data_IF_300864678276
#
_entry.id   IF_300864678276
#
_cell.length_a   1.000
_cell.length_b   1.000
_cell.length_c   1.000
_cell.angle_alpha   90.00
_cell.angle_beta   90.00
_cell.angle_gamma   90.00
#
_symmetry.space_group_name_H-M   'P 1'
#
loop_
_entity.id
_entity.type
_entity.pdbx_description
1 polymer ?
#
# COMPACT_ATOMS: atom_id res chain seq x y z
N UNK A 1 -17.04 65.82 22.26
CA UNK A 1 -17.22 65.23 21.17
C UNK A 1 -16.14 64.28 20.99
N UNK A 2 -16.40 63.00 21.02
CA UNK A 2 -14.93 62.18 20.97
C UNK A 2 -15.64 61.21 19.96
N UNK A 3 -15.77 61.32 18.86
CA UNK A 3 -16.27 59.92 18.09
C UNK A 3 -15.21 59.31 17.18
N UNK A 4 -14.84 58.39 17.82
CA UNK A 4 -13.41 57.54 17.54
C UNK A 4 -14.56 56.62 17.14
N UNK A 5 -15.11 56.74 15.64
CA UNK A 5 -15.19 55.23 15.54
C UNK A 5 -14.03 54.04 14.87
N UNK A 6 -14.15 53.55 15.43
CA UNK A 6 -13.14 52.12 16.17
C UNK A 6 -13.94 51.06 15.03
N UNK A 7 -12.97 51.46 13.97
CA UNK A 7 -13.82 50.40 12.65
C UNK A 7 -13.57 49.06 12.85
N UNK A 8 -14.20 48.70 13.22
CA UNK A 8 -14.40 46.94 13.73
C UNK A 8 -13.58 46.28 12.70
N UNK A 9 -12.83 45.92 13.06
CA UNK A 9 -11.78 45.21 12.15
C UNK A 9 -13.16 43.41 12.27
N UNK A 10 -13.66 43.11 11.41
CA UNK A 10 -14.48 41.93 11.36
C UNK A 10 -13.18 41.15 10.32
N UNK A 11 -12.43 40.45 10.88
CA UNK A 11 -12.15 39.00 10.66
C UNK A 11 -12.94 38.47 10.55
N UNK A 12 -14.80 37.98 10.05
CA UNK A 12 -15.44 36.37 10.37
C UNK A 12 -15.00 35.65 9.54
N UNK A 13 -14.89 34.50 9.98
CA UNK A 13 -15.34 33.15 9.22
C UNK A 13 -13.61 32.76 8.54
N UNK A 14 -13.10 31.91 9.19
CA UNK A 14 -12.16 31.21 9.40
C UNK A 14 -10.86 31.53 8.55
N UNK A 15 -9.71 31.93 9.05
CA UNK A 15 -8.44 32.46 8.22
C UNK A 15 -8.10 31.11 7.24
N UNK A 16 -8.25 30.16 7.23
CA UNK A 16 -8.35 29.10 6.69
C UNK A 16 -9.04 28.49 5.49
N UNK A 17 -10.19 28.72 5.83
CA UNK A 17 -11.00 28.35 4.97
C UNK A 17 -11.23 28.69 3.03
N UNK A 18 -10.80 29.85 3.52
CA UNK A 18 -10.91 31.05 2.36
C UNK A 18 -9.68 30.66 1.34
N UNK A 19 -8.48 30.28 1.92
CA UNK A 19 -7.30 30.28 1.19
C UNK A 19 -7.54 28.70 -0.08
N UNK A 20 -6.95 29.85 -1.46
CA UNK A 20 -6.78 28.97 -2.53
C UNK A 20 -5.77 27.85 -2.00
N UNK A 21 -5.96 26.77 -3.02
CA UNK A 21 -4.80 25.73 -3.07
C UNK A 21 -3.12 26.03 -2.73
N UNK A 22 -3.11 26.83 -3.41
CA UNK A 22 -1.97 27.63 -4.10
C UNK A 22 -1.45 28.40 -3.18
N UNK A 23 -2.41 28.87 -2.00
CA UNK A 23 -2.19 30.40 -0.82
C UNK A 23 -1.94 29.08 0.40
N UNK A 24 -2.49 27.90 0.40
CA UNK A 24 -2.58 27.17 1.52
C UNK A 24 -1.37 26.40 1.22
N UNK A 25 -0.48 25.87 0.16
CA UNK A 25 0.81 25.10 -0.37
C UNK A 25 1.27 26.55 0.29
N UNK A 26 1.75 27.84 0.29
CA UNK A 26 2.58 28.49 0.38
C UNK A 26 2.48 28.75 1.85
N UNK A 27 1.49 28.95 2.44
CA UNK A 27 1.17 28.90 3.73
C UNK A 27 2.28 28.07 5.20
N UNK A 28 3.17 28.41 5.82
CA UNK A 28 3.56 27.89 7.19
C UNK A 28 2.67 27.56 8.19
N UNK A 29 1.84 26.11 7.63
CA UNK A 29 0.96 25.95 9.55
C UNK A 29 1.54 25.37 10.43
N UNK A 30 2.94 24.93 10.37
CA UNK A 30 3.74 24.45 11.12
C UNK A 30 5.32 25.14 11.68
N UNK A 31 5.89 25.10 12.69
CA UNK A 31 6.86 24.98 12.82
C UNK A 31 7.60 24.74 13.99
N UNK A 32 8.69 24.49 13.68
CA UNK A 32 9.79 23.62 14.56
C UNK A 32 10.38 24.74 15.71
N UNK A 33 10.62 26.34 15.65
CA UNK A 33 10.83 27.16 16.44
C UNK A 33 9.79 28.05 16.71
N UNK A 34 9.09 27.69 17.24
CA UNK A 34 8.08 29.42 17.38
C UNK A 34 8.37 30.47 17.90
N UNK A 35 9.77 30.78 18.69
CA UNK A 35 10.18 31.56 19.63
C UNK A 35 11.00 32.71 18.00
N UNK A 36 11.31 32.25 17.12
CA UNK A 36 11.62 33.02 15.85
C UNK A 36 10.29 33.55 15.32
N UNK A 37 8.72 33.36 15.38
CA UNK A 37 7.79 34.62 15.01
C UNK A 37 7.80 35.72 15.73
N UNK A 38 8.54 36.63 15.38
CA UNK A 38 8.07 37.90 15.13
C UNK A 38 6.39 38.27 15.99
N UNK A 39 6.93 39.39 17.45
CA UNK A 39 5.46 39.32 17.94
C UNK A 39 4.92 38.41 18.67
N UNK A 40 5.51 37.66 19.63
CA UNK A 40 4.87 36.82 20.70
C UNK A 40 5.06 37.40 21.90
N UNK A 41 4.28 37.75 22.75
CA UNK A 41 3.52 38.36 23.77
C UNK A 41 3.96 37.36 24.87
N UNK A 42 4.49 37.72 25.93
CA UNK A 42 5.05 36.45 26.44
C UNK A 42 3.64 36.23 27.73
N UNK A 43 2.78 36.90 27.73
CA UNK A 43 1.18 36.46 28.04
C UNK A 43 0.33 37.18 27.76
N UNK A 44 -0.77 36.60 27.89
CA UNK A 44 -2.16 37.58 27.06
C UNK A 44 -2.69 38.63 28.06
N UNK A 45 -3.46 39.40 28.02
CA UNK A 45 -4.35 40.13 29.00
C UNK A 45 -4.99 39.45 29.76
N UNK A 46 -5.26 39.66 30.76
CA UNK A 46 -6.95 38.83 31.24
C UNK A 46 -8.29 39.64 30.28
N UNK A 47 -9.15 38.25 30.19
CA UNK A 47 -10.33 38.66 29.79
C UNK A 47 -10.16 38.88 28.00
N UNK A 48 -9.12 38.04 27.58
CA UNK A 48 -9.06 38.05 25.82
C UNK A 48 -10.12 37.02 25.55
N UNK A 49 -10.23 37.36 24.12
CA UNK A 49 -11.13 36.64 23.11
C UNK A 49 -9.88 35.86 22.31
N UNK A 50 -10.17 34.62 22.42
CA UNK A 50 -9.50 33.96 21.11
C UNK A 50 -10.09 34.45 19.40
N UNK A 51 -8.63 34.66 18.79
CA UNK A 51 -9.31 35.36 17.06
C UNK A 51 -8.44 34.01 16.43
N UNK A 52 -7.64 33.69 16.83
CA UNK A 52 -7.02 32.60 15.61
C UNK A 52 -6.18 31.32 16.27
N UNK A 53 -6.36 30.23 16.07
CA UNK A 53 -5.08 29.15 16.50
C UNK A 53 -4.41 29.35 14.42
N UNK A 54 -3.16 29.89 14.83
CA UNK A 54 -2.44 30.33 13.56
C UNK A 54 -1.47 29.05 13.05
N UNK A 55 -1.10 28.36 14.03
CA UNK A 55 0.28 27.25 13.54
C UNK A 55 0.74 26.51 14.75
N UNK A 56 0.63 25.19 14.56
CA UNK A 56 0.96 24.00 15.80
C UNK A 56 2.54 24.14 15.36
N UNK A 57 3.39 23.82 16.79
CA UNK A 57 4.58 23.87 16.97
C UNK A 57 4.94 22.25 17.73
N UNK A 58 6.03 21.49 17.66
CA UNK A 58 6.50 21.05 18.76
C UNK A 58 8.16 20.99 18.30
N UNK A 59 8.51 21.72 19.42
CA UNK A 59 9.83 21.79 20.55
C UNK A 59 10.47 21.20 21.15
N UNK A 60 11.36 20.59 20.61
CA UNK A 60 11.96 19.14 21.26
C UNK A 60 12.68 19.60 22.11
N UNK A 61 13.39 20.98 22.22
CA UNK A 61 14.67 21.14 22.97
C UNK A 61 14.19 21.61 24.32
N UNK A 62 13.47 22.24 24.74
CA UNK A 62 13.06 22.62 26.00
C UNK A 62 11.53 22.60 26.08
N UNK A 63 10.42 23.22 27.24
CA UNK A 63 9.41 23.38 27.26
C UNK A 63 9.12 25.03 27.10
N UNK A 64 8.51 25.49 26.24
CA UNK A 64 7.76 26.54 26.33
C UNK A 64 6.51 27.24 27.55
N UNK A 65 6.72 28.13 28.05
CA UNK A 65 5.34 29.07 28.48
C UNK A 65 4.45 29.24 28.33
N UNK A 66 3.35 28.92 28.96
CA UNK A 66 1.80 28.95 28.53
C UNK A 66 1.73 30.47 28.09
N UNK A 67 1.09 31.19 27.19
CA UNK A 67 0.97 32.83 27.51
C UNK A 67 -0.65 32.84 28.23
N UNK A 68 -1.10 31.91 28.63
CA UNK A 68 -2.30 31.80 29.55
C UNK A 68 -2.29 32.97 30.70
N UNK A 69 -3.04 33.86 30.98
CA UNK A 69 -2.44 34.09 32.37
C UNK A 69 -2.72 33.34 33.85
N UNK A 70 -1.94 33.18 34.60
CA UNK A 70 -2.07 32.52 35.90
C UNK A 70 -1.73 31.24 35.57
N UNK A 71 -1.07 30.91 34.27
CA UNK A 71 -1.16 29.62 33.84
C UNK A 71 0.91 29.02 34.25
N UNK A 72 0.86 28.40 34.94
CA UNK A 72 2.64 28.52 34.99
C UNK A 72 2.73 26.83 34.44
N UNK A 73 1.93 26.17 33.33
CA UNK A 73 2.34 24.94 32.55
C UNK A 73 3.54 25.46 31.48
N UNK A 74 4.14 24.23 30.95
CA UNK A 74 4.85 24.13 29.99
C UNK A 74 5.01 23.52 29.25
N UNK A 75 5.45 23.69 27.50
CA UNK A 75 5.10 22.80 27.01
C UNK A 75 6.07 22.72 25.71
N UNK A 76 6.27 21.12 25.48
CA UNK A 76 7.54 21.08 23.98
C UNK A 76 6.16 20.22 22.99
N UNK A 77 4.90 20.57 22.46
CA UNK A 77 3.85 21.08 21.78
C UNK A 77 2.71 22.17 22.05
N UNK A 78 2.25 22.25 21.17
CA UNK A 78 1.29 23.16 21.40
C UNK A 78 1.03 24.44 20.18
N UNK A 79 0.16 25.37 20.33
CA UNK A 79 -0.16 26.02 19.67
C UNK A 79 0.71 28.04 19.54
N UNK A 80 0.85 28.75 18.36
CA UNK A 80 0.56 29.62 18.18
C UNK A 80 -0.55 30.47 18.05
N UNK A 81 -1.04 31.06 18.89
CA UNK A 81 -2.33 32.09 18.35
C UNK A 81 -2.18 33.28 18.58
N UNK A 82 -3.65 33.90 18.37
CA UNK A 82 -3.91 35.23 18.22
C UNK A 82 -5.24 35.47 19.41
N UNK A 83 -5.06 36.03 20.27
CA UNK A 83 -5.78 36.42 21.57
C UNK A 83 -5.72 37.75 21.54
N UNK A 84 -6.98 38.62 20.87
CA UNK A 84 -6.87 40.28 20.53
C UNK A 84 -6.07 40.43 19.61
N UNK A 85 -4.84 41.62 19.83
CA UNK A 85 -3.68 41.75 19.38
C UNK A 85 -2.64 41.55 19.37
N UNK A 86 -2.70 40.51 20.82
CA UNK A 86 -1.20 39.63 20.88
C UNK A 86 -1.46 38.44 20.52
N UNK A 87 -0.02 37.72 19.91
CA UNK A 87 0.31 36.46 19.62
C UNK A 87 1.18 35.83 20.84
N UNK A 88 0.83 34.60 21.21
CA UNK A 88 1.26 33.54 22.60
C UNK A 88 1.35 32.36 21.94
N UNK A 89 1.69 31.54 22.87
CA UNK A 89 2.09 29.79 22.67
C UNK A 89 1.26 29.31 24.10
N UNK A 90 0.27 28.29 23.68
CA UNK A 90 -0.30 28.03 24.02
C UNK A 90 -0.33 26.44 24.07
N UNK A 91 -0.69 25.36 24.93
CA UNK A 91 -0.85 23.97 25.03
C UNK A 91 -2.48 23.62 24.48
N UNK A 92 -2.53 22.40 24.37
CA UNK A 92 -4.02 21.89 23.72
C UNK A 92 -5.29 22.22 24.81
N UNK A 93 -4.75 21.89 26.03
CA UNK A 93 -5.96 21.51 26.93
C UNK A 93 -5.65 22.72 27.70
N UNK A 94 -4.65 23.69 27.80
CA UNK A 94 -4.84 24.88 27.96
C UNK A 94 -5.63 26.18 27.56
N UNK A 95 -5.49 25.92 26.13
CA UNK A 95 -6.19 26.37 25.04
C UNK A 95 -7.99 25.94 25.32
N UNK A 96 -8.42 25.11 25.58
CA UNK A 96 -9.81 24.13 25.34
C UNK A 96 -9.90 25.05 27.16
N UNK A 97 -9.15 24.51 27.92
CA UNK A 97 -9.88 25.08 29.65
C UNK A 97 -10.19 26.60 29.33
N UNK A 98 -9.34 27.14 28.71
CA UNK A 98 -9.43 29.11 28.74
C UNK A 98 -10.54 29.53 27.84
N UNK A 99 -10.54 29.08 27.01
CA UNK A 99 -11.32 29.64 25.52
C UNK A 99 -12.28 28.64 24.80
N UNK A 100 -12.52 27.79 25.65
CA UNK A 100 -13.86 26.71 25.69
C UNK A 100 -14.63 26.24 23.75
N UNK A 101 -15.18 26.58 23.64
CA UNK A 101 -15.68 26.45 22.06
C UNK A 101 -15.13 26.72 21.07
N UNK A 102 -14.61 28.20 21.76
CA UNK A 102 -14.07 28.84 20.37
C UNK A 102 -12.75 28.16 19.85
N UNK A 103 -11.77 27.65 21.03
CA UNK A 103 -11.46 26.82 21.08
C UNK A 103 -11.03 25.91 20.34
N UNK A 104 -11.78 25.14 20.22
CA UNK A 104 -12.35 23.99 19.22
C UNK A 104 -12.37 23.80 17.54
N UNK A 105 -13.18 25.18 17.31
CA UNK A 105 -13.46 25.57 16.10
C UNK A 105 -12.24 26.37 15.39
N UNK A 106 -11.54 27.18 15.97
CA UNK A 106 -10.08 27.47 15.21
C UNK A 106 -9.09 26.28 15.33
N UNK A 107 -8.98 25.89 16.40
CA UNK A 107 -8.02 24.33 16.23
C UNK A 107 -8.85 23.31 15.78
N UNK A 108 -9.68 22.96 15.27
CA UNK A 108 -10.59 22.36 13.90
C UNK A 108 -10.25 22.55 12.40
N UNK A 109 -10.77 24.03 12.42
CA UNK A 109 -10.32 24.88 11.49
C UNK A 109 -8.76 24.54 10.74
N UNK A 110 -7.77 24.75 11.91
CA UNK A 110 -6.01 24.66 11.75
C UNK A 110 -5.99 23.02 11.41
N UNK A 111 -6.49 21.57 11.76
CA UNK A 111 -6.31 20.98 11.83
C UNK A 111 -6.95 20.72 9.99
N UNK A 112 -7.98 20.44 9.75
CA UNK A 112 -8.44 21.15 8.26
C UNK A 112 -7.67 21.71 7.39
N UNK A 113 -7.07 22.59 7.77
CA UNK A 113 -6.26 23.44 6.67
C UNK A 113 -4.72 22.58 6.45
N UNK A 114 -4.31 22.17 7.70
CA UNK A 114 -2.88 21.13 7.44
C UNK A 114 -3.57 19.89 7.02
N UNK A 115 -4.44 19.17 6.82
CA UNK A 115 -5.51 18.07 6.22
C UNK A 115 -5.47 18.16 5.08
N UNK A 116 -5.94 19.63 4.31
CA UNK A 116 -5.64 19.70 3.09
C UNK A 116 -4.56 20.11 2.26
N UNK A 117 -3.39 21.04 3.15
CA UNK A 117 -2.18 20.91 2.45
C UNK A 117 -1.38 19.84 2.13
N UNK A 118 -1.41 18.84 2.86
CA UNK A 118 -0.98 17.39 3.27
C UNK A 118 -1.43 16.91 2.07
N UNK A 119 -2.37 17.03 1.88
CA UNK A 119 -3.39 16.15 0.57
C UNK A 119 -2.82 16.74 -0.67
N UNK A 120 -3.30 17.81 -0.88
CA UNK A 120 -2.05 18.92 -2.01
C UNK A 120 -0.79 18.25 -2.32
N UNK A 121 -0.17 18.51 -1.13
CA UNK A 121 1.56 18.08 -0.88
C UNK A 121 1.81 16.73 -2.00
N UNK A 122 0.36 15.79 -0.98
CA UNK A 122 0.66 14.39 -1.93
C UNK A 122 0.39 14.38 -3.32
N UNK A 123 -0.77 14.60 -3.76
CA UNK A 123 -1.63 15.02 -5.00
C UNK A 123 -0.47 15.62 -5.54
N UNK A 124 0.57 16.42 -5.47
CA UNK A 124 1.24 17.13 -6.41
C UNK A 124 2.73 16.17 -6.54
N UNK A 125 3.17 15.33 -5.55
CA UNK A 125 4.30 14.10 -5.38
C UNK A 125 3.70 13.44 -6.15
N UNK A 126 2.50 12.48 -6.32
CA UNK A 126 2.19 11.77 -6.79
C UNK A 126 2.28 12.14 -8.42
N UNK A 127 1.41 12.84 -8.50
CA UNK A 127 1.36 13.56 -9.93
C UNK A 127 2.89 13.42 -10.80
N UNK A 128 3.56 14.10 -10.33
CA UNK A 128 5.30 13.69 -10.46
C UNK A 128 5.80 12.51 -10.88
N UNK A 129 5.05 11.79 -10.09
CA UNK A 129 5.51 10.10 -11.08
C UNK A 129 4.20 9.35 -11.69
N UNK A 130 3.03 9.62 -11.39
CA UNK A 130 2.19 8.97 -12.38
C UNK A 130 1.67 9.52 -13.60
N UNK A 131 2.46 9.61 -13.93
CA UNK A 131 2.19 10.44 -15.57
C UNK A 131 1.01 9.36 -16.52
N UNK A 132 0.85 10.46 -17.56
CA UNK A 132 -0.15 9.29 -18.64
C UNK A 132 1.05 8.26 -19.47
N UNK A 133 2.22 8.48 -19.21
CA UNK A 133 3.02 7.07 -20.08
C UNK A 133 3.46 6.07 -18.92
N UNK A 134 3.60 6.82 -17.58
CA UNK A 134 3.43 5.58 -16.43
C UNK A 134 2.03 4.61 -16.13
N UNK A 135 0.74 5.50 -16.24
CA UNK A 135 -0.46 4.84 -16.36
C UNK A 135 -0.49 3.75 -17.95
N UNK A 136 -0.03 4.17 -18.74
CA UNK A 136 -0.50 3.27 -20.03
C UNK A 136 0.64 2.06 -19.62
N UNK A 137 1.70 2.28 -19.01
CA UNK A 137 2.74 1.17 -18.52
C UNK A 137 2.26 0.35 -17.33
N UNK A 138 1.58 0.69 -16.59
CA UNK A 138 1.01 -0.31 -15.48
C UNK A 138 -0.11 -1.24 -15.92
N UNK A 139 -1.08 -0.05 -17.18
CA UNK A 139 -2.34 -0.43 -17.66
C UNK A 139 -1.32 -1.44 -18.71
N UNK A 140 -0.34 -2.04 -19.15
CA UNK A 140 0.07 -2.86 -20.34
C UNK A 140 0.51 -3.89 -19.81
N UNK A 141 0.34 -4.16 -17.76
CA UNK A 141 0.48 -5.51 -17.21
C UNK A 141 -0.83 -6.51 -17.01
N UNK A 142 -1.86 -5.68 -17.51
CA UNK A 142 -3.35 -6.84 -17.84
C UNK A 142 -3.03 -7.17 -18.66
N UNK A 143 -2.01 -7.39 -19.81
CA UNK A 143 -1.98 -8.03 -20.97
C UNK A 143 -1.21 -9.12 -20.54
N UNK A 144 -0.16 -8.85 -19.94
CA UNK A 144 0.73 -9.63 -19.63
C UNK A 144 0.02 -10.55 -18.19
N UNK A 145 -0.54 -10.44 -17.29
CA UNK A 145 -1.42 -10.95 -16.32
C UNK A 145 -2.55 -11.74 -17.16
N UNK A 146 -2.59 -11.36 -17.99
CA UNK A 146 -3.90 -12.13 -19.20
C UNK A 146 -2.99 -13.03 -19.73
N UNK A 147 -2.26 -13.08 -20.27
CA UNK A 147 -1.08 -13.60 -20.42
C UNK A 147 -0.55 -15.37 -20.08
N UNK A 148 -0.57 -15.06 -18.54
CA UNK A 148 -0.18 -15.58 -17.47
C UNK A 148 -1.34 -16.80 -17.04
N UNK A 149 -2.50 -15.70 -17.08
CA UNK A 149 -3.73 -16.59 -16.91
C UNK A 149 -3.70 -18.08 -17.99
N UNK A 150 -4.02 -17.40 -19.48
CA UNK A 150 -4.11 -18.22 -19.86
C UNK A 150 -3.03 -19.81 -20.26
N UNK A 151 -1.77 -19.19 -19.89
CA UNK A 151 -0.90 -20.28 -19.81
C UNK A 151 -1.69 -21.07 -18.58
N UNK A 152 -1.76 -20.64 -17.56
CA UNK A 152 -2.04 -21.56 -16.01
C UNK A 152 -3.22 -22.01 -16.70
N UNK A 153 -4.60 -21.88 -17.36
CA UNK A 153 -5.44 -22.83 -17.92
C UNK A 153 -4.79 -23.63 -18.69
N UNK A 154 -3.54 -23.31 -19.94
CA UNK A 154 -3.44 -24.24 -20.68
C UNK A 154 -2.83 -25.86 -19.89
N UNK A 155 -2.17 -25.41 -19.12
CA UNK A 155 -1.40 -26.44 -18.59
C UNK A 155 -2.63 -27.42 -17.62
N UNK A 156 -3.34 -26.73 -16.78
CA UNK A 156 -4.57 -27.39 -15.88
C UNK A 156 -5.30 -27.84 -17.02
N UNK A 157 -5.66 -27.49 -18.27
CA UNK A 157 -6.54 -28.07 -19.15
C UNK A 157 -6.04 -29.35 -19.61
N UNK A 158 -4.42 -28.91 -19.94
CA UNK A 158 -3.79 -30.35 -20.30
C UNK A 158 -3.12 -31.69 -19.66
N UNK A 159 -3.20 -31.31 -17.78
CA UNK A 159 -3.39 -32.16 -17.09
C UNK A 159 -3.91 -31.93 -16.04
N UNK A 160 -5.36 -32.08 -15.97
CA UNK A 160 -6.55 -32.05 -15.07
C UNK A 160 -6.19 -32.35 -13.53
N UNK A 161 -6.20 -33.82 -13.42
CA UNK A 161 -5.90 -34.17 -12.35
C UNK A 161 -4.92 -33.99 -11.17
N UNK A 162 -3.32 -34.12 -12.54
CA UNK A 162 -2.16 -33.80 -12.06
C UNK A 162 -2.41 -32.46 -10.98
N UNK A 163 -3.48 -31.27 -12.07
CA UNK A 163 -3.37 -29.52 -11.31
C UNK A 163 -4.19 -29.84 -10.41
N UNK A 164 -5.30 -30.51 -10.05
CA UNK A 164 -6.33 -30.93 -8.97
C UNK A 164 -5.03 -31.21 -7.63
N UNK A 165 -4.46 -32.14 -7.85
CA UNK A 165 -3.84 -32.57 -6.84
C UNK A 165 -2.65 -31.49 -6.69
N UNK A 166 -2.34 -30.70 -7.34
CA UNK A 166 -0.89 -29.85 -7.07
C UNK A 166 -2.24 -28.79 -6.10
N UNK A 167 -3.12 -28.24 -6.40
CA UNK A 167 -4.38 -27.24 -5.89
C UNK A 167 -4.48 -27.65 -4.65
N UNK A 168 -5.19 -29.29 -4.06
CA UNK A 168 -5.11 -29.45 -2.99
C UNK A 168 -4.07 -29.63 -2.25
N UNK A 169 -2.84 -30.13 -2.53
CA UNK A 169 -1.56 -29.70 -1.49
C UNK A 169 -1.52 -28.51 -1.41
N UNK A 170 -1.28 -27.65 -2.34
CA UNK A 170 -1.24 -25.95 -1.77
C UNK A 170 -2.38 -25.53 -1.26
N UNK A 171 -3.24 -25.79 -1.04
CA UNK A 171 -4.78 -25.76 0.04
C UNK A 171 -4.40 -26.00 0.98
N UNK A 172 -3.39 -26.84 1.52
CA UNK A 172 -3.05 -27.46 2.57
C UNK A 172 -1.53 -27.20 3.25
N UNK A 173 -1.17 -25.99 2.22
CA UNK A 173 0.14 -25.62 2.52
C UNK A 173 1.38 -26.28 2.22
N UNK A 174 1.04 -27.53 1.66
CA UNK A 174 2.29 -28.51 0.74
C UNK A 174 2.27 -28.10 -0.34
N UNK A 175 3.58 -27.19 -0.70
CA UNK A 175 4.23 -27.22 -1.79
C UNK A 175 5.32 -27.89 -2.57
N UNK A 176 4.78 -29.21 -2.40
CA UNK A 176 5.58 -30.56 -3.21
C UNK A 176 4.83 -31.36 -3.22
N UNK A 177 4.70 -32.14 -4.42
CA UNK A 177 4.24 -33.53 -4.95
C UNK A 177 4.90 -35.03 -4.18
N UNK A 178 4.33 -35.68 -3.71
CA UNK A 178 4.64 -36.60 -3.23
C UNK A 178 3.52 -38.26 -3.44
N UNK A 179 4.81 -39.64 -2.97
CA UNK A 179 3.77 -40.86 -2.88
C UNK A 179 4.18 -40.90 -1.06
N UNK A 180 3.09 -41.65 -1.39
CA UNK A 180 2.64 -42.53 0.12
C UNK A 180 3.54 -43.80 0.19
N UNK A 181 4.14 -44.00 0.90
CA UNK A 181 5.11 -45.17 1.04
C UNK A 181 4.72 -46.06 2.15
N UNK A 182 4.04 -47.03 2.34
CA UNK A 182 3.58 -48.13 3.57
C UNK A 182 4.92 -48.43 4.46
N UNK A 183 5.07 -47.88 5.81
CA UNK A 183 6.32 -48.62 6.03
C UNK A 183 6.32 -49.99 6.94
N UNK A 184 7.35 -50.35 6.50
CA UNK A 184 7.56 -51.96 7.06
C UNK A 184 7.75 -51.81 7.97
N UNK A 185 7.52 -52.90 9.21
CA UNK A 185 7.56 -53.56 10.97
C UNK A 185 8.29 -52.64 11.21
N UNK A 186 9.82 -52.74 11.20
CA UNK A 186 10.74 -52.05 11.37
C UNK A 186 10.93 -50.80 11.83
N UNK A 187 10.32 -49.66 10.57
CA UNK A 187 10.15 -48.42 10.50
C UNK A 187 8.91 -47.73 11.64
N UNK A 188 7.88 -48.70 11.36
CA UNK A 188 7.05 -48.69 12.42
C UNK A 188 7.42 -48.52 13.60
N UNK A 189 7.80 -49.85 14.50
CA UNK A 189 8.61 -49.94 15.79
C UNK A 189 9.46 -49.24 15.67
N UNK A 190 10.07 -47.94 15.05
CA UNK A 190 11.19 -46.87 15.30
C UNK A 190 10.26 -46.04 15.37
N UNK A 191 9.34 -45.68 14.21
CA UNK A 191 8.86 -44.15 15.11
C UNK A 191 7.56 -44.32 16.37
N UNK A 192 7.40 -45.72 16.45
CA UNK A 192 5.87 -45.99 17.61
C UNK A 192 7.20 -45.92 18.99
N UNK A 193 8.40 -46.13 18.87
CA UNK A 193 9.60 -46.28 20.32
C UNK A 193 9.85 -44.28 20.37
N UNK A 194 9.86 -43.53 19.26
CA UNK A 194 9.72 -42.00 19.72
C UNK A 194 8.36 -41.73 19.81
N UNK A 195 7.52 -42.22 20.82
CA UNK A 195 6.30 -41.43 20.79
C UNK A 195 5.53 -40.69 19.96
N UNK A 196 5.35 -40.76 19.11
CA UNK A 196 4.92 -40.31 17.63
C UNK A 196 3.81 -41.16 17.35
N UNK A 197 2.70 -40.36 16.62
CA UNK A 197 1.45 -41.26 16.28
C UNK A 197 2.14 -41.73 15.11
N UNK A 198 1.86 -42.94 15.43
CA UNK A 198 2.18 -44.02 13.63
C UNK A 198 1.10 -43.44 12.85
N UNK A 199 1.72 -42.69 11.63
CA UNK A 199 1.23 -43.37 10.34
C UNK A 199 1.56 -44.49 10.06
N UNK A 200 0.87 -44.98 8.94
CA UNK A 200 0.74 -46.33 8.73
C UNK A 200 1.79 -46.03 7.09
N UNK A 201 1.94 -45.12 6.61
CA UNK A 201 2.71 -44.59 5.50
C UNK A 201 3.93 -43.52 5.98
N UNK A 202 4.47 -43.09 5.07
CA UNK A 202 5.90 -42.12 4.98
C UNK A 202 5.27 -41.45 3.54
N UNK A 203 5.71 -40.11 3.60
CA UNK A 203 5.51 -38.93 2.24
C UNK A 203 6.81 -39.33 1.69
N UNK A 204 6.89 -39.62 0.64
CA UNK A 204 8.36 -39.54 -0.35
C UNK A 204 8.00 -38.27 -1.13
N UNK A 205 8.78 -37.40 -0.88
CA UNK A 205 8.95 -36.01 -1.70
C UNK A 205 9.90 -36.27 -2.92
N UNK A 206 8.78 -36.25 -4.05
CA UNK A 206 8.78 -36.17 -5.18
C UNK A 206 9.27 -35.18 -6.00
N UNK A 207 8.82 -34.08 -5.62
CA UNK A 207 9.02 -32.63 -6.44
C UNK A 207 8.38 -31.92 -5.76
N UNK A 208 8.93 -30.30 -5.92
CA UNK A 208 9.00 -29.05 -4.65
C UNK A 208 8.36 -28.21 -5.63
N UNK A 209 7.35 -27.46 -5.37
CA UNK A 209 6.66 -26.38 -5.99
C UNK A 209 7.11 -25.05 -5.36
N UNK A 210 6.91 -24.06 -6.11
CA UNK A 210 7.57 -22.71 -5.28
C UNK A 210 6.43 -22.31 -4.77
N UNK A 211 6.69 -21.20 -3.11
CA UNK A 211 5.84 -21.31 -2.35
C UNK A 211 5.11 -20.27 -2.70
N UNK A 212 3.76 -20.43 -3.50
CA UNK A 212 2.88 -19.12 -3.89
C UNK A 212 1.49 -19.90 -3.89
N UNK A 213 1.15 -18.44 -3.75
CA UNK A 213 -0.57 -18.87 -4.58
C UNK A 213 -1.03 -19.11 -5.91
N UNK A 214 0.27 -18.48 -6.77
CA UNK A 214 -0.04 -18.26 -8.09
C UNK A 214 -0.97 -19.53 -8.67
N UNK A 215 -1.15 -20.75 -8.54
CA UNK A 215 -1.75 -21.60 -9.10
C UNK A 215 -3.33 -21.02 -8.53
N UNK A 216 -3.45 -20.46 -7.75
CA UNK A 216 -4.91 -20.41 -7.43
C UNK A 216 -5.45 -18.97 -8.27
N UNK A 217 -6.71 -19.20 -8.97
CA UNK A 217 -7.27 -18.34 -10.17
C UNK A 217 -7.23 -17.00 -9.52
N UNK A 218 -6.62 -16.13 -8.45
CA UNK A 218 -6.71 -15.18 -7.81
C UNK A 218 -5.95 -14.28 -8.51
N UNK A 219 -4.97 -14.46 -9.33
CA UNK A 219 -3.45 -14.09 -10.28
C UNK A 219 -3.81 -12.63 -10.47
N UNK A 220 -4.76 -12.84 -12.04
CA UNK A 220 -5.34 -11.64 -12.95
C UNK A 220 -6.17 -11.20 -12.01
N UNK A 221 -7.24 -11.84 -11.25
CA UNK A 221 -8.32 -10.70 -10.81
C UNK A 221 -7.91 -9.75 -10.07
N UNK A 222 -6.72 -10.18 -8.63
CA UNK A 222 -6.07 -9.29 -7.82
C UNK A 222 -5.55 -8.18 -8.67
N UNK A 223 -4.69 -8.45 -9.92
CA UNK A 223 -4.18 -7.43 -10.50
C UNK A 223 -4.90 -6.58 -11.41
N UNK A 224 -5.88 -7.14 -11.87
CA UNK A 224 -7.13 -6.26 -12.76
C UNK A 224 -7.62 -5.42 -11.59
N UNK A 225 -8.48 -5.49 -10.77
CA UNK A 225 -8.66 -5.01 -9.33
C UNK A 225 -7.60 -3.38 -9.06
N UNK A 226 -6.08 -4.11 -8.76
CA UNK A 226 -5.34 -3.31 -8.41
C UNK A 226 -4.99 -2.20 -9.32
N UNK A 227 -4.97 -2.27 -10.63
CA UNK A 227 -4.75 -1.87 -12.08
C UNK A 227 -6.11 -0.72 -11.94
N UNK A 228 -7.42 -1.16 -11.45
CA UNK A 228 -8.53 -0.65 -11.67
C UNK A 228 -8.29 0.40 -10.28
N UNK A 229 -7.59 0.11 -9.07
CA UNK A 229 -7.80 0.95 -8.12
C UNK A 229 -6.51 2.45 -8.63
N UNK A 230 -5.67 2.19 -9.48
CA UNK A 230 -4.63 2.48 -10.08
C UNK A 230 -5.51 4.10 -10.69
N UNK A 231 -6.57 3.24 -11.99
CA UNK A 231 -6.98 4.03 -12.91
C UNK A 231 -8.02 5.43 -12.19
N UNK A 232 -8.77 4.48 -11.08
CA UNK A 232 -9.77 5.51 -10.41
C UNK A 232 -8.99 6.41 -9.50
N UNK A 233 -7.92 6.63 -9.20
CA UNK A 233 -7.51 7.20 -8.70
C UNK A 233 -7.00 8.48 -9.58
N UNK A 234 -6.29 7.97 -11.09
CA UNK A 234 -6.22 8.94 -11.85
C UNK A 234 -7.17 9.78 -12.41
N UNK A 235 -8.20 8.99 -12.37
CA UNK A 235 -9.65 9.64 -12.96
C UNK A 235 -9.87 10.84 -12.27
N UNK A 236 -10.02 10.77 -10.90
CA UNK A 236 -10.25 11.60 -9.90
C UNK A 236 -9.44 12.90 -9.72
N UNK A 237 -8.21 12.76 -10.38
CA UNK A 237 -7.02 13.41 -10.14
C UNK A 237 -7.42 14.46 -11.22
N UNK A 238 -7.78 14.18 -12.53
CA UNK A 238 -8.39 14.73 -13.87
C UNK A 238 -9.55 15.66 -13.16
N UNK A 239 -10.18 15.70 -12.33
CA UNK A 239 -11.78 16.81 -11.82
C UNK A 239 -10.85 17.87 -11.48
N UNK A 240 -11.92 19.32 -12.56
CA UNK A 240 -11.67 19.98 -11.97
C UNK A 240 -11.51 20.62 -10.52
N UNK A 241 -12.49 20.35 -9.96
CA UNK A 241 -12.78 20.31 -8.20
C UNK A 241 -12.74 18.89 -7.52
N UNK A 242 -11.92 19.26 -6.72
CA UNK A 242 -11.96 17.48 -5.67
C UNK A 242 -11.86 17.58 -4.66
N UNK A 243 -13.26 17.16 -3.48
CA UNK A 243 -13.11 17.16 -2.31
C UNK A 243 -11.93 16.55 -1.90
N UNK A 244 -11.46 17.14 -0.17
CA UNK A 244 -10.58 16.64 0.36
C UNK A 244 -10.17 15.09 1.02
N UNK A 245 -12.05 14.70 0.83
CA UNK A 245 -12.21 13.27 1.51
C UNK A 245 -12.12 12.09 -0.06
N UNK A 246 -12.59 12.78 -1.12
CA UNK A 246 -12.55 12.12 -2.36
C UNK A 246 -11.07 11.94 -2.50
N UNK A 247 -9.82 12.76 -2.52
CA UNK A 247 -8.52 12.95 -2.43
C UNK A 247 -8.35 11.71 -1.40
N UNK A 248 -8.52 11.55 -0.29
CA UNK A 248 -7.80 11.00 0.30
C UNK A 248 -8.01 9.07 0.28
N UNK A 249 -9.74 9.13 -0.49
CA UNK A 249 -10.16 7.86 -0.59
C UNK A 249 -9.22 7.26 -2.10
N UNK A 250 -9.26 7.99 -2.93
CA UNK A 250 -8.30 8.28 -4.04
C UNK A 250 -6.65 7.76 -3.86
N UNK A 251 -6.06 8.32 -2.88
CA UNK A 251 -4.74 8.25 -2.23
C UNK A 251 -5.05 6.94 -1.53
N UNK A 252 -5.52 6.48 -0.76
CA UNK A 252 -5.74 5.02 -0.09
C UNK A 252 -6.06 4.32 -0.81
N UNK A 253 -6.63 3.92 -2.26
CA UNK A 253 -6.98 3.43 -3.39
C UNK A 253 -5.76 2.83 -4.01
N UNK A 254 -5.25 3.99 -4.63
CA UNK A 254 -3.90 3.94 -5.36
C UNK A 254 -2.53 3.52 -4.42
N UNK A 255 -2.94 3.74 -2.85
CA UNK A 255 -1.44 2.50 -2.13
C UNK A 255 -1.85 1.65 -1.82
N UNK A 256 -3.23 1.03 -2.11
CA UNK A 256 -4.07 -0.53 -1.82
C UNK A 256 -3.88 -1.08 -3.47
N UNK A 257 -3.63 -0.28 -4.70
CA UNK A 257 -3.55 -0.75 -5.76
C UNK A 257 -1.84 -1.02 -5.94
N UNK A 258 -0.98 -0.32 -6.06
CA UNK A 258 0.25 -0.21 -6.09
C UNK A 258 0.83 -1.81 -4.43
N UNK A 259 0.90 -1.48 -3.69
CA UNK A 259 1.25 -2.77 -2.54
C UNK A 259 0.86 -3.66 -3.23
N UNK A 260 -0.40 -4.16 -3.47
CA UNK A 260 -0.90 -5.66 -4.36
C UNK A 260 -0.13 -5.70 -5.59
N UNK A 261 0.01 -4.77 -6.23
CA UNK A 261 0.98 -4.94 -7.48
C UNK A 261 2.18 -5.41 -7.14
N UNK A 262 2.90 -5.31 -5.87
CA UNK A 262 4.54 -4.97 -6.10
C UNK A 262 4.50 -6.68 -5.47
N UNK A 263 3.38 -6.73 -4.24
CA UNK A 263 3.48 -8.47 -3.88
C UNK A 263 3.24 -9.26 -5.12
N UNK A 264 2.37 -8.66 -6.20
CA UNK A 264 2.34 -9.88 -7.31
C UNK A 264 3.54 -10.22 -8.35
N UNK A 265 4.14 -8.68 -8.22
CA UNK A 265 5.34 -8.55 -8.87
C UNK A 265 6.42 -9.97 -7.97
N UNK A 266 6.56 -9.73 -7.02
CA UNK A 266 7.45 -10.46 -6.14
C UNK A 266 7.17 -12.13 -6.35
N UNK A 267 6.07 -12.61 -6.88
CA UNK A 267 5.32 -14.12 -7.28
C UNK A 267 5.79 -14.60 -8.52
N UNK A 268 6.30 -13.03 -9.68
CA UNK A 268 6.54 -13.63 -10.53
C UNK A 268 7.75 -14.56 -10.65
N UNK A 269 8.80 -14.58 -10.26
CA UNK A 269 9.81 -15.55 -9.86
C UNK A 269 9.38 -16.81 -9.96
N UNK A 270 8.47 -17.28 -9.07
CA UNK A 270 7.76 -18.18 -8.56
C UNK A 270 6.45 -18.59 -9.99
N UNK A 271 6.46 -18.30 -10.70
CA UNK A 271 5.64 -18.23 -11.59
C UNK A 271 6.45 -18.67 -13.28
N UNK A 272 7.83 -18.18 -13.17
CA UNK A 272 8.58 -18.51 -14.07
C UNK A 272 8.73 -19.67 -13.65
N UNK A 273 9.44 -20.11 -11.83
CA UNK A 273 9.64 -21.21 -12.04
C UNK A 273 8.72 -22.62 -12.21
N UNK A 274 7.64 -21.54 -11.91
CA UNK A 274 6.55 -22.85 -12.35
C UNK A 274 6.45 -23.40 -14.14
N UNK A 275 6.72 -22.79 -14.68
CA UNK A 275 6.86 -22.88 -16.06
C UNK A 275 8.48 -23.60 -16.68
N UNK A 276 9.09 -23.59 -15.47
CA UNK A 276 10.32 -24.06 -16.03
C UNK A 276 10.33 -25.57 -16.48
N UNK A 277 11.05 -25.46 -17.47
CA UNK A 277 11.44 -27.27 -17.62
C UNK A 277 11.85 -28.36 -16.53
N UNK A 278 12.50 -27.82 -15.71
CA UNK A 278 12.80 -28.06 -14.62
C UNK A 278 11.40 -29.23 -14.35
N UNK A 279 10.48 -28.02 -13.61
CA UNK A 279 9.30 -28.05 -12.69
C UNK A 279 8.32 -28.95 -13.67
N UNK A 280 7.99 -28.97 -14.88
CA UNK A 280 7.48 -29.73 -15.55
C UNK A 280 7.92 -30.99 -16.08
N UNK A 281 9.31 -31.92 -15.50
CA UNK A 281 10.38 -33.13 -15.56
C UNK A 281 9.49 -33.72 -13.83
N UNK A 282 9.90 -32.31 -13.41
CA UNK A 282 9.45 -33.40 -11.92
C UNK A 282 8.16 -33.47 -12.04
N UNK A 283 7.14 -32.66 -12.59
CA UNK A 283 5.97 -33.30 -12.35
C UNK A 283 5.35 -34.28 -12.78
N UNK A 284 5.99 -34.44 -14.37
CA UNK A 284 5.80 -35.72 -14.97
C UNK A 284 6.25 -36.84 -14.66
N UNK A 285 8.06 -36.86 -13.55
CA UNK A 285 8.44 -37.84 -12.90
C UNK A 285 7.61 -38.22 -11.97
N UNK A 286 6.91 -37.07 -11.35
CA UNK A 286 5.86 -38.40 -10.22
C UNK A 286 4.60 -38.17 -10.50
N UNK A 287 4.24 -38.19 -12.09
CA UNK A 287 2.96 -38.54 -12.61
C UNK A 287 3.09 -40.11 -13.12
N UNK A 288 4.26 -40.32 -13.63
CA UNK A 288 4.48 -41.78 -14.08
C UNK A 288 4.78 -42.73 -12.62
N UNK A 289 5.12 -42.43 -11.58
CA UNK A 289 5.15 -43.28 -10.62
C UNK A 289 4.04 -43.69 -9.32
N UNK A 290 2.83 -42.50 -9.53
CA UNK A 290 1.73 -42.51 -9.29
C UNK A 290 0.54 -43.75 -10.15
N UNK A 291 0.71 -44.63 -9.75
CA UNK A 291 -0.52 -45.71 -10.28
C UNK A 291 -1.80 -44.96 -11.22
N UNK A 292 -2.43 -44.26 -10.20
CA UNK A 292 -3.98 -44.09 -10.75
C UNK A 292 -3.92 -42.46 -11.15
N UNK A 293 -2.51 -42.19 -11.62
CA UNK A 293 -2.09 -40.78 -12.49
C UNK A 293 -2.07 -40.88 -13.93
N UNK A 294 -2.38 -40.15 -14.59
CA UNK A 294 -2.31 -40.06 -16.15
C UNK A 294 -0.56 -40.11 -16.62
N UNK A 295 -0.47 -40.69 -16.98
CA UNK A 295 1.38 -40.93 -17.74
C UNK A 295 0.99 -39.34 -18.69
N UNK A 296 2.29 -38.72 -18.08
CA UNK A 296 2.34 -37.88 -18.97
C UNK A 296 4.12 -38.48 -19.43
N UNK A 297 4.21 -38.56 -21.16
CA UNK A 297 5.59 -38.33 -21.52
C UNK A 297 6.00 -37.03 -21.54
N UNK A 298 7.17 -36.91 -21.53
CA UNK A 298 7.77 -35.42 -22.02
C UNK A 298 9.05 -36.07 -22.84
N UNK A 299 8.88 -35.80 -23.85
CA UNK A 299 9.98 -35.88 -25.00
C UNK A 299 11.21 -34.89 -24.36
N UNK A 300 12.62 -35.04 -24.59
CA UNK A 300 13.28 -33.91 -24.88
C UNK A 300 13.01 -32.65 -24.88
N UNK A 301 13.94 -31.53 -24.85
CA UNK A 301 13.46 -29.91 -25.03
C UNK A 301 12.95 -29.73 -26.34
N UNK A 302 13.63 -30.87 -27.21
CA UNK A 302 13.22 -30.40 -29.11
C UNK A 302 11.97 -30.87 -29.38
N UNK A 303 11.13 -32.21 -28.27
CA UNK A 303 9.99 -32.65 -28.36
C UNK A 303 9.14 -32.60 -28.05
N UNK A 304 9.08 -31.74 -26.62
CA UNK A 304 8.10 -30.43 -25.94
C UNK A 304 7.47 -30.05 -27.29
N UNK A 305 8.11 -29.81 -28.23
CA UNK A 305 7.52 -29.33 -29.38
C UNK A 305 6.77 -29.74 -30.36
N UNK A 306 6.65 -31.05 -29.93
CA UNK A 306 5.79 -32.27 -30.95
C UNK A 306 4.55 -32.77 -30.16
N UNK A 307 4.82 -32.68 -28.47
CA UNK A 307 3.33 -33.39 -27.85
C UNK A 307 2.20 -31.94 -27.86
N UNK A 308 2.94 -30.90 -28.30
CA UNK A 308 1.47 -29.85 -28.60
C UNK A 308 1.54 -29.40 -30.06
N UNK A 309 1.95 -30.76 -31.24
CA UNK A 309 1.87 -30.04 -32.07
C UNK A 309 0.86 -30.25 -33.14
N UNK A 310 -0.56 -28.99 -32.47
CA UNK A 310 -0.79 -28.22 -33.18
C UNK A 310 -0.56 -26.91 -33.01
N UNK A 311 0.66 -26.33 -32.22
CA UNK A 311 1.03 -24.67 -32.04
C UNK A 311 2.95 -25.00 -31.36
N UNK A 312 3.53 -24.96 -32.00
CA UNK A 312 5.22 -25.20 -31.69
C UNK A 312 5.21 -23.65 -31.29
N UNK A 313 4.69 -22.57 -31.78
CA UNK A 313 4.45 -20.98 -31.21
C UNK A 313 4.23 -21.34 -29.03
N UNK A 314 3.41 -22.05 -28.99
CA UNK A 314 2.41 -21.95 -27.54
C UNK A 314 3.64 -21.96 -26.64
N UNK A 315 4.38 -22.76 -26.44
CA UNK A 315 5.56 -23.09 -25.87
C UNK A 315 6.80 -21.80 -25.63
N UNK A 316 7.08 -21.68 -26.78
CA UNK A 316 7.80 -20.79 -27.09
C UNK A 316 7.41 -19.55 -26.38
N UNK A 317 6.14 -19.22 -26.67
CA UNK A 317 5.35 -18.57 -25.77
C UNK A 317 5.16 -18.18 -24.54
N UNK A 318 5.17 -19.83 -23.77
CA UNK A 318 5.17 -19.98 -22.77
C UNK A 318 6.62 -19.87 -21.28
N UNK A 319 7.69 -19.98 -22.28
CA UNK A 319 9.07 -19.76 -21.51
C UNK A 319 9.29 -18.19 -22.09
N UNK A 320 9.00 -17.66 -23.20
CA UNK A 320 8.65 -16.25 -23.21
C UNK A 320 7.44 -15.63 -22.39
N UNK A 321 7.55 -15.50 -21.29
CA UNK A 321 7.10 -14.61 -20.50
C UNK A 321 7.46 -12.94 -20.81
N UNK A 322 6.36 -12.28 -21.80
CA UNK A 322 7.47 -10.81 -21.86
C UNK A 322 7.92 -10.52 -20.90
N UNK A 323 9.14 -10.17 -21.06
CA UNK A 323 10.08 -9.18 -19.91
C UNK A 323 9.55 -8.02 -19.91
N UNK A 324 8.61 -8.28 -18.32
CA UNK A 324 8.37 -6.76 -18.19
C UNK A 324 9.48 -5.75 -17.94
N UNK A 325 9.62 -4.76 -18.82
CA UNK A 325 10.60 -3.50 -19.01
C UNK A 325 10.82 -3.47 -17.42
N UNK A 326 12.19 -2.93 -16.81
CA UNK A 326 12.16 -2.54 -15.68
C UNK A 326 11.90 -1.30 -15.40
N UNK A 327 11.95 -0.43 -16.46
CA UNK A 327 10.90 0.84 -15.98
C UNK A 327 9.57 0.95 -15.67
N UNK A 328 9.07 -0.42 -15.75
CA UNK A 328 7.61 -0.55 -15.33
C UNK A 328 7.24 -0.62 -13.96
N UNK A 329 8.55 -1.37 -13.33
CA UNK A 329 8.66 -1.85 -12.40
C UNK A 329 9.16 -1.04 -11.12
N UNK A 330 9.69 0.50 -11.41
CA UNK A 330 10.73 1.09 -10.50
C UNK A 330 9.67 2.43 -10.33
N UNK A 331 8.68 2.55 -11.60
CA UNK A 331 7.60 3.18 -11.21
C UNK A 331 6.47 2.74 -9.67
N UNK A 332 6.37 1.59 -9.66
CA UNK A 332 5.39 0.88 -8.49
C UNK A 332 6.17 1.35 -7.23
N UNK A 333 7.73 0.64 -7.47
CA UNK A 333 8.83 1.60 -5.97
C UNK A 333 8.65 2.48 -5.85
N UNK A 334 9.06 3.65 -6.58
CA UNK A 334 9.29 5.18 -6.55
C UNK A 334 7.89 5.52 -5.65
N UNK A 335 6.53 5.22 -6.20
CA UNK A 335 5.31 5.16 -5.68
C UNK A 335 5.13 4.97 -4.06
N UNK A 336 5.84 2.71 -4.13
CA UNK A 336 5.74 2.58 -2.79
C UNK A 336 6.37 3.67 -1.88
N UNK A 337 7.80 4.31 -2.04
CA UNK A 337 8.27 5.10 -1.09
C UNK A 337 8.17 6.30 -0.91
N UNK A 338 7.09 7.09 -1.62
CA UNK A 338 6.22 8.22 -1.27
C UNK A 338 5.52 8.15 -0.24
N UNK A 339 4.59 6.84 -0.21
CA UNK A 339 3.57 6.02 0.72
C UNK A 339 4.39 5.66 2.21
N UNK A 340 5.81 5.63 1.99
CA UNK A 340 6.16 5.04 3.75
C UNK A 340 6.66 6.34 4.36
N UNK A 341 7.03 7.25 3.80
CA UNK A 341 7.63 8.54 4.73
C UNK A 341 6.04 9.27 5.45
N UNK A 342 5.11 8.90 5.56
CA UNK A 342 4.15 9.53 5.78
C UNK A 342 3.22 8.50 7.43
N UNK A 343 3.96 7.42 8.34
CA UNK A 343 3.34 7.15 9.12
C UNK A 343 3.89 8.32 10.56
#
# INVERSE_FOLDING_TARGET
>A
MNDATCLTNVIPDYVFANLTDEELLATKLSTEDPRAEASIAGKFPEHCNLEAVLKSYNFREQKLPCAMPGCTARHHKGFLVQAGQEKGLIGKDCGKKHFGDSWDEYHQALADAKNRQNALLRKDNISKILTEDSIKSIRAFRVYFSEIDAEIRLIRDFIPKIFSEIIKNVSRGKYYLFIEEKLDNNSRDYVASQGSKISDFREIILHTFPSSDIYLYSFRRRAEKSISLIDDYYTVMKENSISISKMKIAIKNLNTGVGELIELFKKIPNVQHFFSFHNMAGITKWSQMVSNMEKIELSPPNQIKKIISSDEDTIERVIHLPSIKEINHNILYDLSDKFSFTL
#
